data_IF_588797543945
#
_entry.id   IF_588797543945
#
_cell.length_a   1.000
_cell.length_b   1.000
_cell.length_c   1.000
_cell.angle_alpha   90.00
_cell.angle_beta   90.00
_cell.angle_gamma   90.00
#
_symmetry.space_group_name_H-M   'P 1'
#
loop_
_entity.id
_entity.type
_entity.pdbx_description
1 polymer ?
#
# COMPACT_ATOMS: atom_id res chain seq x y z
N UNK A 1 24.08 21.71 -1.02
CA UNK A 1 23.87 20.00 -1.09
C UNK A 1 22.30 19.63 -0.76
N UNK A 2 21.52 19.45 -1.50
CA UNK A 2 20.61 18.74 -1.44
C UNK A 2 20.57 17.22 -1.04
N UNK A 3 20.16 16.67 0.03
CA UNK A 3 20.46 15.53 0.39
C UNK A 3 19.54 14.69 -0.76
N UNK A 4 20.21 13.47 -0.94
CA UNK A 4 19.38 12.52 -1.62
C UNK A 4 17.79 12.31 -1.39
N UNK A 5 17.01 13.21 -1.95
CA UNK A 5 15.65 12.45 -1.91
C UNK A 5 15.16 10.99 -1.87
N UNK A 6 15.35 10.81 -0.73
CA UNK A 6 15.14 8.68 -0.97
C UNK A 6 13.73 9.01 -1.42
N UNK A 7 13.59 7.95 -3.01
CA UNK A 7 12.41 7.58 -3.47
C UNK A 7 11.58 6.38 -2.94
N UNK A 8 10.73 6.40 -1.83
CA UNK A 8 10.03 4.89 -1.69
C UNK A 8 9.20 4.75 -3.19
N UNK A 9 9.08 3.83 -3.47
CA UNK A 9 7.99 3.08 -4.94
C UNK A 9 7.94 1.53 -4.81
N UNK A 10 6.15 1.32 -4.27
CA UNK A 10 5.84 0.52 -4.05
C UNK A 10 4.67 -0.02 -5.32
N UNK A 11 4.90 -1.15 -5.61
CA UNK A 11 3.70 -1.69 -6.59
C UNK A 11 2.82 -2.05 -6.01
N UNK A 12 1.67 -1.86 -6.28
CA UNK A 12 0.58 -2.33 -5.57
C UNK A 12 -0.69 -2.76 -6.63
N UNK A 13 -0.63 -3.78 -6.02
CA UNK A 13 -1.81 -4.71 -6.95
C UNK A 13 -3.02 -4.75 -6.00
N UNK A 14 -4.19 -4.12 -6.95
CA UNK A 14 -5.69 -4.31 -5.94
C UNK A 14 -6.41 -5.72 -6.94
N UNK A 15 -7.16 -6.05 -6.35
CA UNK A 15 -8.20 -7.25 -7.19
C UNK A 15 -9.82 -6.10 -6.84
N UNK A 16 -10.37 -6.07 -7.54
CA UNK A 16 -11.48 -5.08 -7.89
C UNK A 16 -12.98 -6.09 -7.57
N UNK A 17 -13.54 -6.38 -6.53
CA UNK A 17 -14.71 -7.52 -6.62
C UNK A 17 -16.02 -6.29 -6.76
N UNK A 18 -16.73 -6.80 -7.90
CA UNK A 18 -17.97 -6.22 -8.00
C UNK A 18 -19.03 -7.20 -7.50
N UNK A 19 -19.92 -6.71 -6.49
CA UNK A 19 -20.99 -7.26 -6.19
C UNK A 19 -22.35 -7.27 -7.11
N UNK A 20 -23.41 -7.97 -7.21
CA UNK A 20 -24.43 -8.11 -8.14
C UNK A 20 -25.54 -6.91 -8.03
N UNK A 21 -24.97 -5.99 -6.81
CA UNK A 21 -25.64 -4.74 -6.36
C UNK A 21 -24.78 -3.75 -7.05
N UNK A 22 -23.74 -3.80 -7.47
CA UNK A 22 -23.08 -2.52 -8.15
C UNK A 22 -22.07 -2.08 -7.11
N UNK A 23 -21.97 -2.41 -5.86
CA UNK A 23 -21.09 -2.17 -4.98
C UNK A 23 -19.41 -2.94 -5.60
N UNK A 24 -18.62 -1.91 -5.39
CA UNK A 24 -16.90 -2.17 -5.56
C UNK A 24 -16.47 -2.37 -4.29
N UNK A 25 -15.83 -3.49 -4.11
CA UNK A 25 -14.52 -3.42 -2.97
C UNK A 25 -13.22 -3.61 -3.65
N UNK A 26 -12.41 -3.27 -3.25
CA UNK A 26 -11.04 -3.89 -3.66
C UNK A 26 -9.90 -4.47 -2.60
N UNK A 27 -9.28 -5.48 -2.63
CA UNK A 27 -8.92 -6.47 -1.67
C UNK A 27 -7.03 -6.13 -2.50
N UNK A 28 -5.90 -6.25 -1.38
CA UNK A 28 -4.77 -5.84 -1.58
C UNK A 28 -4.64 -7.13 -1.82
N UNK A 29 -3.91 -7.13 -3.11
CA UNK A 29 -3.48 -8.76 -3.36
C UNK A 29 -2.15 -9.04 -3.52
N UNK A 30 -1.19 -8.33 -3.41
CA UNK A 30 0.29 -7.91 -3.00
C UNK A 30 1.02 -6.71 -3.43
N UNK A 31 1.86 -6.37 -1.96
CA UNK A 31 2.67 -5.33 -2.60
C UNK A 31 4.03 -5.58 -2.81
N UNK A 32 4.82 -5.08 -3.34
CA UNK A 32 6.26 -5.21 -3.70
C UNK A 32 6.79 -3.91 -3.78
N UNK A 33 7.88 -3.89 -3.35
CA UNK A 33 9.13 -2.30 -3.37
C UNK A 33 9.65 -2.65 -4.53
N UNK A 34 10.88 -1.50 -4.05
CA UNK A 34 11.38 -1.17 -5.89
C UNK A 34 12.62 -1.95 -5.92
N UNK A 35 12.72 -3.47 -5.71
CA UNK A 35 13.56 -4.59 -6.17
C UNK A 35 12.93 -5.59 -5.90
N UNK A 36 11.60 -5.88 -5.39
CA UNK A 36 10.27 -6.96 -5.87
C UNK A 36 10.34 -7.58 -4.75
N UNK A 37 10.87 -7.22 -3.45
CA UNK A 37 10.65 -7.80 -2.76
C UNK A 37 9.05 -7.57 -2.20
N UNK A 38 8.73 -8.85 -1.30
CA UNK A 38 6.78 -9.23 -0.96
C UNK A 38 7.10 -8.34 0.48
N UNK A 39 6.06 -6.99 0.52
CA UNK A 39 6.03 -6.25 1.56
C UNK A 39 4.88 -6.48 1.82
N UNK A 40 3.88 -7.09 0.97
CA UNK A 40 2.53 -7.61 1.09
C UNK A 40 1.72 -7.75 2.93
N UNK A 41 2.92 -8.37 3.85
CA UNK A 41 2.29 -8.98 5.21
C UNK A 41 2.50 -7.32 5.81
N UNK A 42 3.52 -6.71 5.40
CA UNK A 42 4.40 -5.51 6.72
C UNK A 42 2.77 -4.24 6.27
N UNK A 43 2.12 -4.39 4.58
CA UNK A 43 1.80 -3.23 4.12
C UNK A 43 0.60 -3.81 5.25
N UNK A 44 0.10 -4.95 5.14
CA UNK A 44 -1.45 -5.03 6.03
C UNK A 44 -1.17 -4.91 7.03
N UNK A 45 -0.49 -5.37 8.21
CA UNK A 45 -0.04 -5.06 9.72
C UNK A 45 0.12 -3.69 9.84
N UNK A 46 0.26 -2.95 9.22
CA UNK A 46 0.61 -1.16 9.16
C UNK A 46 -0.82 -0.54 9.05
N UNK A 47 -1.30 -1.09 7.96
CA UNK A 47 -2.78 -0.57 7.61
C UNK A 47 -3.43 -1.18 8.80
N UNK A 48 -3.72 -2.39 9.49
CA UNK A 48 -4.30 -2.77 10.56
C UNK A 48 -4.52 -2.13 11.71
N UNK A 49 -2.78 -1.63 11.72
CA UNK A 49 -2.35 -0.92 13.00
C UNK A 49 -3.27 0.23 13.14
N UNK A 50 -3.05 0.58 11.84
CA UNK A 50 -3.40 2.37 11.57
C UNK A 50 -4.62 2.51 11.18
N UNK A 51 -5.61 1.52 11.46
CA UNK A 51 -7.23 1.65 10.90
C UNK A 51 -7.73 1.93 9.54
N UNK A 52 -6.67 1.45 8.75
CA UNK A 52 -6.96 2.10 7.24
C UNK A 52 -8.34 0.69 6.67
N UNK A 53 -9.20 1.01 6.11
CA UNK A 53 -9.60 -0.32 5.63
C UNK A 53 -9.29 -0.25 4.06
N UNK A 54 -8.63 -1.78 3.96
CA UNK A 54 -8.15 -1.86 2.51
C UNK A 54 -9.03 -2.82 1.92
N UNK A 55 -10.29 -2.49 2.09
CA UNK A 55 -11.79 -2.72 1.25
C UNK A 55 -12.08 -1.46 0.24
N UNK A 56 -11.32 -0.12 0.64
CA UNK A 56 -11.72 0.99 0.17
C UNK A 56 -10.26 1.39 -0.63
N UNK A 57 -10.56 1.70 -1.90
CA UNK A 57 -9.54 1.92 -2.48
C UNK A 57 -8.92 3.30 -2.23
N UNK A 58 -9.76 4.44 -2.09
CA UNK A 58 -9.19 5.65 -1.25
C UNK A 58 -8.03 5.10 0.08
N UNK A 59 -8.79 4.42 0.47
CA UNK A 59 -7.41 3.71 2.14
C UNK A 59 -6.48 3.15 1.51
N UNK A 60 -6.48 2.37 0.99
CA UNK A 60 -5.51 2.00 0.18
C UNK A 60 -4.37 2.88 -0.29
N UNK A 61 -4.71 3.70 -0.90
CA UNK A 61 -4.03 4.84 -1.62
C UNK A 61 -3.42 5.62 -0.75
N UNK A 62 -4.41 6.26 0.62
CA UNK A 62 -3.78 7.06 1.85
C UNK A 62 -2.95 5.71 2.45
N UNK A 63 -2.62 4.30 2.99
CA UNK A 63 -2.15 3.47 3.42
C UNK A 63 -1.29 3.57 2.78
N UNK A 64 -0.89 3.31 1.47
CA UNK A 64 0.57 3.13 0.43
C UNK A 64 1.20 4.62 0.66
N UNK A 65 0.86 6.04 0.75
CA UNK A 65 1.32 7.07 1.10
C UNK A 65 2.09 7.13 2.11
N UNK A 66 1.31 6.65 3.16
CA UNK A 66 1.77 7.09 4.68
C UNK A 66 2.43 5.04 5.33
N UNK A 67 2.47 4.48 4.65
CA UNK A 67 3.22 3.68 4.40
C UNK A 67 4.93 4.03 3.84
N UNK A 68 5.18 4.79 2.57
CA UNK A 68 6.27 4.92 2.14
C UNK A 68 6.59 6.25 3.25
N UNK A 69 5.91 7.41 3.90
CA UNK A 69 6.54 8.12 4.33
C UNK A 69 7.20 7.74 5.88
N UNK A 70 6.36 6.72 6.42
CA UNK A 70 6.91 5.76 7.35
C UNK A 70 8.03 4.79 7.68
N UNK A 71 8.07 4.13 5.86
CA UNK A 71 9.23 3.25 5.97
C UNK A 71 10.15 3.77 4.70
N UNK A 72 10.39 4.87 4.24
CA UNK A 72 11.19 5.25 3.23
C UNK A 72 12.81 5.52 3.86
N UNK A 73 12.69 5.00 5.03
CA UNK A 73 14.30 5.51 5.46
C UNK A 73 15.00 3.71 5.33
N UNK A 74 14.18 2.99 4.74
CA UNK A 74 14.76 1.22 5.41
C UNK A 74 14.07 0.41 3.73
N UNK A 75 13.26 1.36 3.39
CA UNK A 75 12.64 0.71 1.53
C UNK A 75 13.41 1.53 0.61
N UNK A 76 13.89 0.62 -0.33
CA UNK A 76 14.59 0.82 -1.41
C UNK A 76 13.96 2.11 -2.17
#
# INVERSE_FOLDING_TARGET
MEAPQRKCVLDVSIVEKFDSAGSISVEVAHVKDALGDDRTPMFRAFAEREGFDLSKRAEVEQAVGKFCEKFVSILP
#
